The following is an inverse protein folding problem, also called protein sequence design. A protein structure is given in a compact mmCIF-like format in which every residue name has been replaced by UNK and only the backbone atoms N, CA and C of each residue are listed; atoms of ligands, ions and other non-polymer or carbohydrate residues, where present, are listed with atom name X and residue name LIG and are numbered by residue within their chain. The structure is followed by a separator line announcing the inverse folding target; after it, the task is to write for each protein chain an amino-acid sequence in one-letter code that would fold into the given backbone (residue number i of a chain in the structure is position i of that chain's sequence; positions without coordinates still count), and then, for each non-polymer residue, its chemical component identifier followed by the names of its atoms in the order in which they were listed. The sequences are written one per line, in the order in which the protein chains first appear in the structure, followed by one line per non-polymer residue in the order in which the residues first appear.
data_IF_687714941160
#
_entry.id   IF_687714941160
#
_cell.length_a   1.000
_cell.length_b   1.000
_cell.length_c   1.000
_cell.angle_alpha   90.00
_cell.angle_beta   90.00
_cell.angle_gamma   90.00
#
_symmetry.space_group_name_H-M   'P 1'
#
loop_
_entity.id
_entity.type
_entity.pdbx_description
1 polymer ?
#
# COMPACT_ATOMS: atom_id res chain seq x y z
N UNK A 1 -28.89 1.47 33.51
CA UNK A 1 -29.38 2.70 32.94
C UNK A 1 -30.66 1.87 31.60
N UNK A 2 -31.87 2.06 31.42
CA UNK A 2 -32.46 1.83 30.39
C UNK A 2 -32.53 3.05 29.56
N UNK A 3 -32.44 2.89 28.08
CA UNK A 3 -32.90 3.41 27.00
C UNK A 3 -33.79 3.36 25.95
N UNK A 4 -34.39 3.58 25.68
CA UNK A 4 -35.48 3.84 24.52
C UNK A 4 -35.22 3.75 22.96
N UNK A 5 -34.18 4.68 22.62
CA UNK A 5 -33.43 4.50 21.36
C UNK A 5 -32.08 4.51 21.32
N UNK A 6 -31.19 4.55 20.05
CA UNK A 6 -30.06 4.18 20.59
C UNK A 6 -29.11 5.44 20.70
N UNK A 7 -29.80 6.57 20.22
CA UNK A 7 -29.33 7.86 20.81
C UNK A 7 -29.16 8.58 22.48
N UNK A 8 -30.32 7.78 23.05
CA UNK A 8 -30.03 7.68 24.92
C UNK A 8 -28.43 6.59 24.77
N UNK A 9 -28.72 5.27 24.31
CA UNK A 9 -27.07 4.36 24.46
C UNK A 9 -26.30 5.44 24.47
N UNK A 10 -26.05 5.98 23.15
CA UNK A 10 -25.26 7.09 23.28
C UNK A 10 -24.83 7.53 23.87
N UNK A 11 -25.56 8.74 24.47
CA UNK A 11 -25.83 9.51 25.54
C UNK A 11 -25.48 8.90 26.86
N UNK A 12 -25.54 8.18 27.33
CA UNK A 12 -25.49 7.56 28.41
C UNK A 12 -23.88 6.68 28.25
N UNK A 13 -23.38 6.19 27.02
CA UNK A 13 -21.88 5.86 27.20
C UNK A 13 -20.92 6.65 26.81
N UNK A 14 -21.48 8.18 26.51
CA UNK A 14 -20.71 9.41 26.81
C UNK A 14 -20.70 9.72 27.74
N UNK A 15 -21.35 9.56 28.83
CA UNK A 15 -21.35 9.96 30.43
C UNK A 15 -20.32 9.45 31.52
N UNK A 16 -19.31 8.61 30.50
CA UNK A 16 -18.58 7.89 31.15
C UNK A 16 -16.98 9.08 30.97
N UNK A 17 -17.33 10.32 30.38
CA UNK A 17 -16.52 11.03 30.39
C UNK A 17 -15.12 10.81 29.55
N UNK A 18 -15.23 9.66 28.85
CA UNK A 18 -13.65 8.91 28.03
C UNK A 18 -13.70 7.62 29.09
N UNK A 19 -13.81 6.43 28.65
CA UNK A 19 -13.25 5.26 28.76
C UNK A 19 -12.84 4.40 27.76
N UNK A 20 -11.99 3.47 28.24
CA UNK A 20 -11.01 2.53 27.36
C UNK A 20 -11.65 2.10 26.55
N UNK A 21 -12.51 1.29 26.88
CA UNK A 21 -13.69 0.35 26.00
C UNK A 21 -15.13 0.80 26.22
N UNK A 22 -15.41 0.05 25.26
CA UNK A 22 -17.34 -0.06 25.38
C UNK A 22 -17.82 -1.05 24.19
N UNK A 23 -19.07 -1.66 24.56
CA UNK A 23 -19.27 -2.70 23.57
C UNK A 23 -21.15 -2.58 23.39
N UNK A 24 -21.26 -2.79 22.22
CA UNK A 24 -22.78 -2.78 21.66
C UNK A 24 -22.77 -4.31 21.19
N UNK A 25 -24.28 -5.13 21.60
CA UNK A 25 -24.52 -6.54 21.36
C UNK A 25 -25.68 -5.77 20.51
N UNK A 26 -25.69 -6.28 19.26
CA UNK A 26 -27.17 -6.38 18.12
C UNK A 26 -26.98 -6.86 17.58
N UNK A 27 -27.92 -7.50 16.38
CA UNK A 27 -27.77 -8.01 14.91
C UNK A 27 -27.81 -6.90 13.77
N UNK A 28 -28.32 -5.69 14.34
CA UNK A 28 -28.96 -4.99 13.89
C UNK A 28 -27.46 -3.84 13.03
N UNK A 29 -26.89 -3.93 11.39
CA UNK A 29 -25.89 -3.32 11.26
C UNK A 29 -26.46 -1.36 11.59
N UNK A 30 -27.60 -1.08 11.33
CA UNK A 30 -27.51 0.07 11.08
C UNK A 30 -27.67 0.97 13.14
N UNK A 31 -27.89 0.04 13.63
CA UNK A 31 -27.63 0.23 15.38
C UNK A 31 -26.17 0.18 15.36
N UNK A 32 -25.71 -0.90 15.03
CA UNK A 32 -24.00 -0.87 15.58
C UNK A 32 -23.61 0.21 14.52
N UNK A 33 -23.94 0.77 13.69
CA UNK A 33 -23.05 2.22 12.75
C UNK A 33 -23.32 3.30 13.76
N UNK A 34 -24.94 3.46 14.22
CA UNK A 34 -25.32 4.67 14.75
C UNK A 34 -24.81 4.97 16.18
N UNK A 35 -24.40 3.60 17.12
CA UNK A 35 -23.51 3.50 18.39
C UNK A 35 -22.33 3.84 18.15
N UNK A 36 -22.19 3.56 17.20
CA UNK A 36 -20.31 3.32 16.89
C UNK A 36 -19.92 4.58 16.19
N UNK A 37 -20.57 5.55 15.47
CA UNK A 37 -20.85 6.93 15.14
C UNK A 37 -20.51 7.50 16.04
N UNK A 38 -21.89 7.63 16.78
CA UNK A 38 -22.55 8.35 18.08
C UNK A 38 -21.29 8.01 19.50
N UNK A 39 -20.56 7.25 19.89
CA UNK A 39 -20.08 6.86 21.10
C UNK A 39 -18.82 6.92 20.67
N UNK A 40 -17.67 6.79 19.46
CA UNK A 40 -16.49 6.60 19.44
C UNK A 40 -15.49 7.64 20.04
N UNK A 41 -16.05 8.90 20.40
CA UNK A 41 -15.28 10.06 20.15
C UNK A 41 -14.69 10.10 21.79
N UNK A 42 -15.46 9.10 22.79
CA UNK A 42 -15.45 8.82 24.23
C UNK A 42 -14.93 7.73 24.57
N UNK A 43 -14.93 6.49 23.44
CA UNK A 43 -14.09 5.20 23.68
C UNK A 43 -12.89 4.80 22.32
N UNK A 44 -11.55 4.62 23.46
CA UNK A 44 -10.66 4.16 22.37
C UNK A 44 -10.89 2.46 21.81
N UNK A 45 -11.53 2.03 22.33
CA UNK A 45 -12.18 0.70 21.64
C UNK A 45 -13.80 0.28 21.76
N UNK A 46 -14.37 0.37 20.87
CA UNK A 46 -15.93 -0.55 20.40
C UNK A 46 -15.83 -1.69 19.86
N UNK A 47 -16.47 -2.49 20.70
CA UNK A 47 -16.60 -3.78 20.02
C UNK A 47 -17.91 -4.24 19.82
N UNK A 48 -17.96 -4.42 18.61
CA UNK A 48 -19.86 -4.80 17.97
C UNK A 48 -19.63 -6.28 18.07
N UNK A 49 -20.89 -6.94 18.90
CA UNK A 49 -20.88 -8.03 18.95
C UNK A 49 -22.03 -8.54 18.53
N UNK A 50 -22.05 -10.02 17.40
CA UNK A 50 -23.11 -10.60 16.82
C UNK A 50 -23.28 -11.84 16.64
N UNK A 51 -23.96 -12.68 16.65
CA UNK A 51 -23.80 -14.02 16.36
C UNK A 51 -23.13 -14.53 14.82
N UNK A 52 -22.47 -14.00 14.62
CA UNK A 52 -21.53 -14.10 13.13
C UNK A 52 -19.95 -13.86 13.48
N UNK A 53 -19.93 -13.38 14.07
CA UNK A 53 -18.24 -12.92 14.95
C UNK A 53 -18.34 -13.85 16.36
N UNK A 54 -19.28 -13.77 16.97
CA UNK A 54 -19.37 -14.50 18.76
C UNK A 54 -18.38 -15.94 19.02
N UNK A 55 -18.11 -16.44 18.04
CA UNK A 55 -17.87 -17.68 17.89
C UNK A 55 -16.16 -17.82 18.20
N UNK A 56 -15.22 -16.87 17.55
CA UNK A 56 -14.03 -16.51 17.36
C UNK A 56 -13.17 -15.65 17.96
N UNK A 57 -14.66 -14.47 18.56
CA UNK A 57 -14.38 -13.19 19.46
C UNK A 57 -13.39 -13.34 20.37
N UNK A 58 -12.45 -12.56 20.55
CA UNK A 58 -11.64 -12.85 21.62
C UNK A 58 -11.99 -12.26 23.03
N UNK A 59 -13.33 -11.84 22.92
CA UNK A 59 -14.07 -10.66 23.96
C UNK A 59 -13.89 -8.92 23.68
N UNK A 60 -14.57 -8.49 25.14
CA UNK A 60 -14.13 -7.50 25.71
C UNK A 60 -12.59 -7.31 27.05
N UNK A 61 -12.59 -8.36 27.41
CA UNK A 61 -11.38 -8.05 28.16
C UNK A 61 -10.35 -8.40 27.54
N UNK A 62 -9.59 -8.79 26.38
CA UNK A 62 -8.21 -9.04 25.69
C UNK A 62 -8.03 -8.01 24.96
N UNK A 63 -7.30 -7.21 25.29
CA UNK A 63 -6.66 -5.60 24.60
C UNK A 63 -6.13 -6.89 23.34
N UNK A 64 -5.76 -6.44 22.28
CA UNK A 64 -4.94 -6.98 21.11
C UNK A 64 -3.99 -6.45 20.48
N UNK A 65 -2.38 -6.82 20.79
CA UNK A 65 -1.40 -6.18 20.29
C UNK A 65 -1.52 -4.91 19.17
N UNK A 66 -2.49 -5.67 17.97
CA UNK A 66 -2.14 -4.63 16.64
C UNK A 66 -3.54 -3.44 17.06
N UNK A 67 -4.14 -3.68 18.10
CA UNK A 67 -5.03 -2.78 18.46
C UNK A 67 -4.91 -1.61 19.02
N UNK A 68 -5.35 -0.16 19.07
CA UNK A 68 -5.16 1.05 20.04
C UNK A 68 -5.46 0.23 21.58
N UNK A 69 -5.23 0.53 22.71
CA UNK A 69 -5.45 0.35 23.84
C UNK A 69 -5.34 1.54 24.37
N UNK A 70 -6.29 2.58 24.73
CA UNK A 70 -5.83 3.87 25.25
C UNK A 70 -7.40 4.48 25.46
N UNK A 71 -7.69 5.49 26.00
CA UNK A 71 -9.04 6.54 25.83
C UNK A 71 -8.66 7.70 26.06
N UNK A 72 -9.98 8.74 25.59
CA UNK A 72 -9.74 9.89 26.03
C UNK A 72 -10.24 10.10 27.69
N UNK A 73 -10.10 11.40 27.54
CA UNK A 73 -10.94 12.03 29.34
C UNK A 73 -10.53 10.99 30.17
N UNK A 74 -11.19 10.12 30.95
CA UNK A 74 -11.38 9.78 32.54
C UNK A 74 -10.79 8.28 32.42
N UNK A 75 -10.11 7.55 30.77
CA UNK A 75 -9.35 6.88 30.52
C UNK A 75 -7.78 7.13 30.23
N UNK A 76 -7.28 8.49 30.11
CA UNK A 76 -5.96 8.73 30.45
C UNK A 76 -5.59 9.64 29.19
N UNK A 77 -6.48 9.73 28.43
CA UNK A 77 -5.60 10.57 26.64
C UNK A 77 -4.97 9.73 26.14
N UNK A 78 -4.06 9.01 27.07
CA UNK A 78 -2.55 7.93 26.23
C UNK A 78 -3.38 6.88 25.31
N UNK A 79 -2.50 6.05 24.73
CA UNK A 79 -2.46 5.42 23.86
C UNK A 79 -1.05 4.63 24.44
N UNK A 80 -1.81 3.02 24.04
CA UNK A 80 -0.79 1.64 24.14
C UNK A 80 -1.26 0.98 23.32
N UNK A 81 -0.22 -0.20 22.90
CA UNK A 81 0.07 -1.24 21.55
C UNK A 81 -0.57 -0.57 20.46
N UNK A 82 -1.27 -0.97 19.66
CA UNK A 82 -1.30 -0.46 18.42
C UNK A 82 -0.76 -0.67 17.55
N UNK A 83 -0.56 -1.92 17.70
CA UNK A 83 0.97 -2.24 16.19
C UNK A 83 2.11 -1.61 16.11
N UNK A 84 2.62 -0.95 14.83
CA UNK A 84 3.28 -0.22 15.09
C UNK A 84 3.27 1.53 15.62
N UNK A 85 1.98 1.77 15.93
CA UNK A 85 1.97 3.49 16.28
C UNK A 85 2.27 3.01 17.56
N UNK A 86 2.34 1.73 18.60
CA UNK A 86 2.83 1.86 19.92
C UNK A 86 4.39 2.04 19.68
N UNK A 87 5.04 1.71 19.01
CA UNK A 87 6.37 1.52 19.12
C UNK A 87 6.96 3.37 18.79
N UNK A 88 5.95 3.78 18.12
CA UNK A 88 6.20 5.20 17.90
C UNK A 88 6.38 6.46 19.16
N UNK A 89 5.77 5.68 20.09
CA UNK A 89 5.90 6.82 21.13
C UNK A 89 7.21 6.54 22.04
N UNK A 90 8.24 5.86 21.43
CA UNK A 90 9.60 5.12 21.80
C UNK A 90 10.45 6.10 20.79
N UNK A 91 10.40 6.67 20.28
CA UNK A 91 10.79 7.09 18.61
C UNK A 91 11.06 8.02 18.66
N UNK A 92 11.91 9.25 18.47
CA UNK A 92 12.10 10.57 18.28
C UNK A 92 11.74 10.80 16.94
N UNK A 93 10.67 11.23 16.67
CA UNK A 93 10.39 11.66 15.06
C UNK A 93 11.01 13.03 15.06
N UNK A 94 11.99 13.19 13.77
CA UNK A 94 12.56 14.17 13.47
C UNK A 94 12.39 14.90 12.13
N UNK A 95 12.05 15.88 11.39
CA UNK A 95 11.57 16.26 10.34
C UNK A 95 13.19 16.25 9.44
N UNK A 96 13.38 15.38 8.30
CA UNK A 96 14.64 16.04 8.06
C UNK A 96 14.47 16.60 6.34
N UNK A 97 15.17 17.65 5.89
CA UNK A 97 15.13 18.45 5.14
C UNK A 97 16.60 18.50 4.43
N UNK A 98 16.61 18.58 3.02
CA UNK A 98 18.36 18.20 2.61
C UNK A 98 17.64 17.99 0.53
N UNK A 99 18.43 17.98 -0.10
CA UNK A 99 18.49 17.20 -1.41
C UNK A 99 18.17 16.01 -1.14
N UNK A 100 17.27 15.20 -2.32
CA UNK A 100 16.96 13.63 -2.43
C UNK A 100 18.45 12.99 -2.08
N UNK A 101 19.21 13.35 -2.79
CA UNK A 101 20.47 12.26 -2.84
C UNK A 101 21.10 11.99 -1.75
N UNK A 102 21.16 13.47 -0.47
CA UNK A 102 21.16 13.40 0.86
C UNK A 102 20.33 12.47 2.03
N UNK A 103 19.13 13.37 1.55
CA UNK A 103 18.02 11.81 2.07
C UNK A 103 18.49 10.81 2.09
N UNK A 104 18.49 10.28 0.73
CA UNK A 104 18.29 8.83 0.18
C UNK A 104 19.20 8.11 0.93
N UNK A 105 20.94 9.06 0.79
CA UNK A 105 22.11 8.25 1.98
C UNK A 105 21.78 7.87 3.39
N UNK A 106 20.75 8.72 3.72
CA UNK A 106 20.54 8.97 5.55
C UNK A 106 19.40 8.30 5.84
N UNK A 107 18.78 7.58 4.79
CA UNK A 107 17.72 6.96 5.12
C UNK A 107 17.06 5.65 4.50
N UNK A 108 18.65 5.08 3.78
CA UNK A 108 18.86 4.20 3.07
C UNK A 108 17.64 4.05 2.22
N UNK A 109 16.98 5.03 1.72
CA UNK A 109 15.71 4.62 0.87
C UNK A 109 15.87 5.76 -0.59
N UNK A 110 15.45 5.08 -1.02
CA UNK A 110 15.73 6.11 -2.66
C UNK A 110 14.45 6.99 -2.75
N UNK A 111 15.06 8.42 -2.92
CA UNK A 111 14.34 9.53 -2.94
C UNK A 111 14.20 9.91 -4.23
N UNK A 112 12.55 9.96 -4.52
CA UNK A 112 12.87 10.61 -6.39
C UNK A 112 13.64 12.20 -6.35
N UNK A 113 14.28 12.18 -7.67
CA UNK A 113 15.28 13.59 -7.74
C UNK A 113 16.90 12.80 -7.14
N UNK A 114 16.71 12.05 -6.46
CA UNK A 114 18.35 11.79 -6.24
C UNK A 114 19.40 11.55 -6.98
N UNK A 115 20.34 11.13 -6.91
CA UNK A 115 21.12 11.18 -8.09
C UNK A 115 20.93 8.99 -8.25
N UNK A 116 21.43 8.92 -9.10
CA UNK A 116 20.72 7.53 -10.45
C UNK A 116 21.87 7.02 -10.68
N UNK A 117 23.37 6.23 -10.46
CA UNK A 117 24.16 6.08 -11.16
C UNK A 117 23.60 4.88 -11.59
N UNK A 118 24.64 4.41 -12.83
CA UNK A 118 23.99 3.43 -13.98
C UNK A 118 24.67 1.95 -13.37
N UNK A 119 23.59 1.59 -13.26
CA UNK A 119 24.07 -0.30 -12.70
C UNK A 119 24.82 -1.04 -13.67
N UNK A 120 25.89 -1.01 -13.63
CA UNK A 120 27.30 -2.41 -13.93
C UNK A 120 27.71 -3.56 -13.33
N UNK A 121 27.37 -4.36 -12.97
CA UNK A 121 26.24 -5.55 -14.01
C UNK A 121 25.04 -4.94 -13.64
N UNK A 122 23.77 -5.49 -14.42
CA UNK A 122 22.15 -5.40 -14.35
C UNK A 122 22.02 -5.30 -12.66
N UNK A 123 20.74 -4.98 -12.56
CA UNK A 123 20.76 -4.85 -10.65
C UNK A 123 20.55 -6.82 -10.73
N UNK A 124 19.24 -7.62 -11.79
CA UNK A 124 19.01 -8.51 -11.80
C UNK A 124 19.92 -9.97 -11.53
N UNK A 125 21.50 -9.02 -11.64
CA UNK A 125 22.69 -9.98 -11.61
C UNK A 125 23.22 -9.95 -10.43
N UNK A 126 23.10 -8.85 -9.41
CA UNK A 126 23.56 -8.60 -8.07
C UNK A 126 22.95 -9.79 -7.44
N UNK A 127 23.59 -10.44 -6.38
CA UNK A 127 23.16 -10.69 -4.86
C UNK A 127 22.67 -8.92 -3.99
N UNK A 128 21.84 -9.88 -2.75
CA UNK A 128 21.54 -9.14 -1.70
C UNK A 128 22.10 -8.11 -1.75
N UNK A 129 23.25 -8.90 -0.87
CA UNK A 129 24.83 -7.69 -0.38
C UNK A 129 24.99 -6.74 -1.44
N UNK A 130 25.30 -7.29 -2.53
CA UNK A 130 25.50 -6.13 -3.66
C UNK A 130 24.92 -4.49 -4.38
N UNK A 131 23.26 -5.05 -3.85
CA UNK A 131 22.85 -4.50 -4.37
C UNK A 131 22.91 -2.90 -3.50
N UNK A 132 23.17 -2.04 -3.97
CA UNK A 132 23.33 -0.36 -3.77
C UNK A 132 22.22 0.44 -3.69
N UNK A 133 21.20 1.25 -3.09
CA UNK A 133 20.15 1.87 -3.05
C UNK A 133 20.66 2.90 -4.18
N UNK A 134 19.99 3.17 -5.21
CA UNK A 134 19.80 3.85 -6.08
C UNK A 134 20.27 3.66 -7.38
N UNK A 135 20.88 2.60 -7.75
CA UNK A 135 21.69 1.89 -8.86
C UNK A 135 20.47 1.75 -9.55
N UNK A 136 20.67 2.19 -10.91
CA UNK A 136 19.76 2.41 -12.05
C UNK A 136 19.87 1.40 -13.18
N UNK A 137 18.63 0.94 -13.81
CA UNK A 137 18.55 0.47 -15.16
C UNK A 137 18.09 1.14 -15.80
N UNK A 138 18.97 2.09 -17.15
CA UNK A 138 17.87 2.47 -17.73
C UNK A 138 17.66 1.30 -19.36
N UNK A 139 16.16 1.29 -19.34
CA UNK A 139 16.26 0.15 -20.57
C UNK A 139 16.44 1.06 -22.09
N UNK A 140 16.30 -0.11 -22.46
CA UNK A 140 16.28 0.48 -23.97
C UNK A 140 14.61 1.09 -24.57
N UNK A 141 14.29 1.67 -25.42
CA UNK A 141 13.00 2.57 -25.54
C UNK A 141 12.14 1.20 -26.26
N UNK A 142 11.06 1.26 -26.56
CA UNK A 142 9.90 0.90 -27.37
C UNK A 142 8.54 2.21 -27.94
N UNK A 143 8.28 2.27 -29.16
CA UNK A 143 7.40 2.60 -29.88
C UNK A 143 6.32 1.92 -29.91
N UNK A 144 5.20 2.41 -29.07
CA UNK A 144 3.69 2.03 -28.98
C UNK A 144 3.78 2.08 -29.88
N UNK A 145 2.88 0.88 -30.54
CA UNK A 145 2.70 1.03 -31.89
C UNK A 145 0.77 0.47 -31.97
N UNK A 146 -0.12 0.57 -32.54
CA UNK A 146 -1.94 -0.09 -32.59
C UNK A 146 -1.62 -1.27 -32.80
N UNK A 147 -0.87 -1.35 -33.21
CA UNK A 147 -0.03 -3.50 -33.11
C UNK A 147 -0.33 -3.96 -31.94
N UNK A 148 0.57 -3.40 -31.14
CA UNK A 148 0.71 -3.70 -29.12
C UNK A 148 -0.25 -3.22 -28.63
N UNK A 149 -1.36 -2.63 -29.17
CA UNK A 149 -3.02 -2.29 -28.34
C UNK A 149 -3.28 -3.51 -28.87
N UNK A 150 -3.49 -3.69 -29.86
CA UNK A 150 -4.52 -4.49 -30.66
C UNK A 150 -4.49 -5.98 -30.21
N UNK A 151 -2.76 -6.53 -30.02
CA UNK A 151 -2.64 -7.67 -29.81
C UNK A 151 -2.75 -7.87 -28.39
N UNK A 152 -2.70 -7.00 -26.86
CA UNK A 152 -2.65 -7.07 -25.55
C UNK A 152 -4.02 -7.47 -25.34
N UNK A 153 -4.66 -6.65 -26.02
CA UNK A 153 -6.81 -6.63 -26.19
C UNK A 153 -6.19 -8.15 -26.31
N UNK A 154 -5.90 -8.54 -27.32
CA UNK A 154 -6.52 -10.26 -27.79
C UNK A 154 -6.27 -11.38 -26.87
N UNK A 155 -4.81 -10.76 -26.41
CA UNK A 155 -4.33 -11.84 -25.25
C UNK A 155 -5.09 -11.31 -23.64
N UNK A 156 -5.16 -10.38 -23.49
CA UNK A 156 -5.64 -10.11 -21.96
C UNK A 156 -7.13 -10.40 -22.31
N UNK A 157 -7.95 -10.23 -23.35
CA UNK A 157 -9.30 -9.96 -23.29
C UNK A 157 -9.75 -9.04 -23.45
N UNK A 158 -9.09 -7.65 -22.50
CA UNK A 158 -9.39 -6.13 -22.59
C UNK A 158 -9.72 -5.26 -23.68
N UNK A 159 -10.79 -5.74 -24.23
CA UNK A 159 -11.57 -5.17 -25.52
C UNK A 159 -12.19 -3.37 -25.07
N UNK A 160 -11.69 -2.96 -23.76
CA UNK A 160 -12.33 -1.48 -23.55
C UNK A 160 -12.01 -0.41 -24.63
N UNK A 161 -12.96 0.34 -24.54
CA UNK A 161 -13.75 1.46 -25.93
C UNK A 161 -12.23 1.73 -26.33
N UNK A 162 -11.53 2.14 -25.17
CA UNK A 162 -10.64 3.49 -25.51
C UNK A 162 -9.10 3.10 -26.20
N UNK A 163 -9.15 1.83 -25.99
CA UNK A 163 -8.29 0.92 -26.84
C UNK A 163 -8.31 0.70 -28.19
N UNK A 164 -9.86 0.05 -28.28
CA UNK A 164 -10.07 -0.63 -29.62
C UNK A 164 -11.26 0.18 -30.49
N UNK A 165 -11.75 0.72 -30.02
CA UNK A 165 -12.97 1.61 -30.58
C UNK A 165 -12.46 3.29 -31.33
N UNK A 166 -12.22 3.67 -31.96
CA UNK A 166 -11.82 5.36 -32.56
C UNK A 166 -13.27 5.80 -32.60
N UNK A 167 -14.32 5.20 -32.43
CA UNK A 167 -15.65 6.06 -32.88
C UNK A 167 -16.17 6.57 -31.51
N UNK A 168 -16.14 5.76 -30.48
CA UNK A 168 -16.48 5.44 -29.10
C UNK A 168 -15.59 6.77 -28.04
N UNK A 169 -15.05 7.97 -28.81
CA UNK A 169 -14.31 8.45 -27.72
C UNK A 169 -15.06 9.76 -27.92
N UNK A 170 -16.02 10.34 -28.40
CA UNK A 170 -16.62 11.61 -28.40
C UNK A 170 -16.98 12.03 -26.39
N UNK A 171 -16.76 13.24 -26.06
CA UNK A 171 -17.12 12.96 -24.55
C UNK A 171 -16.15 12.49 -23.64
N UNK A 172 -14.89 11.82 -24.11
CA UNK A 172 -13.95 11.51 -23.42
C UNK A 172 -12.91 12.46 -23.26
N UNK A 173 -11.55 12.25 -22.57
CA UNK A 173 -10.53 12.77 -22.49
C UNK A 173 -9.77 12.35 -23.56
N UNK A 174 -9.82 11.66 -24.29
CA UNK A 174 -8.99 10.95 -25.19
C UNK A 174 -8.99 11.27 -26.73
N UNK A 175 -8.19 11.83 -27.49
CA UNK A 175 -8.18 12.34 -29.02
C UNK A 175 -8.36 10.87 -29.86
N UNK A 176 -7.54 9.83 -29.29
CA UNK A 176 -7.73 8.68 -30.42
C UNK A 176 -7.40 7.57 -29.72
N UNK A 177 -7.25 6.25 -30.11
CA UNK A 177 -6.98 5.00 -29.28
C UNK A 177 -5.80 5.45 -28.52
N UNK A 178 -5.83 4.60 -26.94
CA UNK A 178 -4.82 5.17 -26.11
C UNK A 178 -4.30 3.54 -25.55
N UNK A 179 -2.89 3.42 -25.20
CA UNK A 179 -2.50 2.26 -25.16
C UNK A 179 -3.08 1.69 -23.37
N UNK A 180 -3.53 0.23 -23.34
CA UNK A 180 -3.98 -0.11 -21.82
C UNK A 180 -2.91 0.33 -20.89
N UNK A 181 -3.20 0.67 -19.61
CA UNK A 181 -2.32 1.11 -18.51
C UNK A 181 -1.59 -0.71 -18.18
N UNK A 182 -2.37 -1.74 -18.68
CA UNK A 182 -1.64 -2.80 -17.79
C UNK A 182 -0.63 -3.23 -18.75
N UNK A 183 -1.23 -3.22 -20.48
CA UNK A 183 0.12 -3.15 -21.02
C UNK A 183 1.62 -2.64 -21.16
N UNK A 184 1.00 -1.11 -20.63
CA UNK A 184 1.93 -0.28 -20.00
C UNK A 184 3.15 -1.29 -19.06
N UNK A 185 2.97 -1.56 -18.18
CA UNK A 185 2.88 -2.38 -17.11
C UNK A 185 3.64 -3.65 -17.32
N UNK A 186 3.34 -4.83 -17.92
CA UNK A 186 3.92 -5.97 -19.06
C UNK A 186 5.08 -5.42 -19.53
N UNK A 187 5.35 -4.54 -20.83
CA UNK A 187 5.84 -4.04 -21.40
C UNK A 187 7.22 -3.25 -20.56
N UNK A 188 6.93 -2.60 -19.54
CA UNK A 188 8.03 -2.15 -18.69
C UNK A 188 8.35 -3.17 -17.88
N UNK A 189 8.20 -4.01 -17.33
CA UNK A 189 8.46 -5.36 -17.12
C UNK A 189 9.75 -6.59 -18.36
N UNK A 190 8.87 -6.29 -19.09
CA UNK A 190 9.79 -6.80 -20.51
C UNK A 190 10.70 -5.55 -20.84
N UNK A 191 10.89 -4.88 -20.17
CA UNK A 191 12.17 -3.84 -20.52
C UNK A 191 13.21 -4.27 -19.65
N UNK A 192 12.66 -4.20 -18.35
CA UNK A 192 13.79 -4.00 -17.18
C UNK A 192 14.04 -5.44 -16.55
N UNK A 193 13.63 -6.06 -16.52
CA UNK A 193 13.28 -7.99 -16.90
C UNK A 193 14.87 -8.09 -17.51
N UNK A 194 16.11 -8.74 -16.56
CA UNK A 194 16.69 -9.73 -16.93
C UNK A 194 16.57 -11.38 -17.33
N UNK A 195 16.26 -11.84 -18.43
CA UNK A 195 15.91 -13.00 -18.63
C UNK A 195 16.33 -14.56 -18.02
N UNK A 196 18.05 -14.30 -17.71
CA UNK A 196 18.61 -15.64 -17.68
C UNK A 196 18.58 -15.70 -16.18
N UNK A 197 18.54 -17.13 -15.71
CA UNK A 197 18.71 -17.30 -14.38
C UNK A 197 19.53 -16.58 -13.25
N UNK A 198 19.25 -15.81 -12.27
CA UNK A 198 19.98 -15.06 -11.54
C UNK A 198 19.84 -14.70 -10.08
N UNK A 199 20.42 -14.40 -9.06
CA UNK A 199 19.75 -13.66 -7.82
C UNK A 199 18.77 -13.37 -7.38
N UNK A 200 17.36 -13.12 -8.37
CA UNK A 200 16.32 -12.59 -8.00
C UNK A 200 15.38 -13.69 -8.05
N UNK A 201 14.73 -14.11 -7.06
CA UNK A 201 14.11 -15.37 -6.67
C UNK A 201 12.30 -15.42 -7.15
N UNK A 202 11.85 -14.37 -7.40
CA UNK A 202 10.40 -13.80 -7.25
C UNK A 202 10.19 -12.33 -7.48
N UNK A 203 9.57 -12.16 -8.34
CA UNK A 203 9.02 -10.71 -8.59
C UNK A 203 6.96 -10.84 -8.50
N UNK A 204 7.19 -10.46 -6.79
CA UNK A 204 5.61 -11.16 -6.51
C UNK A 204 5.01 -10.22 -6.72
N UNK A 205 4.75 -9.08 -6.39
CA UNK A 205 4.40 -7.70 -6.00
C UNK A 205 4.82 -6.16 -7.05
N UNK A 206 3.66 -5.81 -6.91
CA UNK A 206 3.46 -4.19 -7.00
C UNK A 206 3.09 -3.50 -6.05
N UNK A 207 3.72 -1.94 -5.37
CA UNK A 207 2.63 -1.99 -4.10
C UNK A 207 2.23 -0.53 -4.79
N UNK A 208 2.54 0.53 -5.81
CA UNK A 208 1.63 1.52 -6.14
C UNK A 208 2.11 1.71 -7.66
N UNK A 209 0.92 1.48 -8.38
CA UNK A 209 0.82 1.91 -9.92
C UNK A 209 -0.29 2.55 -10.05
N UNK A 210 0.14 3.82 -10.85
CA UNK A 210 -0.86 5.49 -11.62
C UNK A 210 -0.13 5.75 -12.72
N UNK A 211 -1.48 5.72 -13.61
CA UNK A 211 -1.15 5.78 -15.25
C UNK A 211 -1.30 7.62 -14.83
N UNK A 212 -0.61 8.44 -14.91
CA UNK A 212 -0.64 9.70 -14.49
C UNK A 212 -1.38 10.42 -16.57
N UNK A 213 -0.46 9.65 -16.92
CA UNK A 213 -1.10 10.43 -18.55
C UNK A 213 -1.43 9.19 -19.43
N UNK A 214 -2.11 9.30 -20.46
CA UNK A 214 -2.82 8.39 -21.37
C UNK A 214 -1.18 8.39 -22.72
N UNK A 215 -0.67 7.14 -23.26
CA UNK A 215 -0.63 6.86 -23.78
C UNK A 215 -0.83 6.65 -25.70
N UNK A 216 -0.06 7.31 -26.25
CA UNK A 216 -0.73 6.95 -28.12
C UNK A 216 0.06 6.26 -28.50
N UNK A 217 -0.65 5.50 -29.64
CA UNK A 217 0.40 4.89 -30.28
C UNK A 217 1.06 6.14 -31.28
N UNK A 218 2.37 5.70 -31.60
CA UNK A 218 3.72 6.50 -31.77
C UNK A 218 4.57 7.27 -30.79
N UNK A 219 4.14 6.97 -29.16
CA UNK A 219 4.60 7.24 -28.41
C UNK A 219 5.88 6.16 -27.75
N UNK A 220 7.12 6.80 -27.24
CA UNK A 220 8.04 6.24 -26.89
C UNK A 220 8.08 6.03 -25.80
N UNK A 221 8.00 5.08 -25.14
CA UNK A 221 8.67 4.95 -23.40
C UNK A 221 9.71 3.76 -23.64
N UNK A 222 10.26 4.34 -22.06
CA UNK A 222 11.14 3.42 -21.86
C UNK A 222 11.05 3.56 -20.20
N UNK A 223 11.82 2.53 -19.58
CA UNK A 223 11.61 2.14 -18.18
C UNK A 223 13.14 2.86 -17.39
N UNK A 224 12.96 3.38 -16.11
CA UNK A 224 13.71 3.62 -15.12
C UNK A 224 14.09 2.49 -13.92
N UNK A 225 14.48 1.61 -13.86
CA UNK A 225 14.40 0.32 -13.24
C UNK A 225 15.43 0.65 -11.84
N UNK A 226 15.28 1.16 -10.51
CA UNK A 226 16.09 1.94 -9.42
C UNK A 226 15.75 0.74 -7.88
N UNK A 227 17.15 0.50 -7.77
CA UNK A 227 16.97 -0.40 -6.37
C UNK A 227 16.60 1.05 -5.40
N UNK A 228 15.37 0.52 -5.12
CA UNK A 228 14.67 1.39 -4.16
C UNK A 228 14.80 1.95 -2.63
N UNK A 229 14.74 0.28 -2.01
CA UNK A 229 15.58 -0.19 -0.46
C UNK A 229 15.92 -1.93 -0.46
N UNK A 230 16.35 -1.87 0.86
CA UNK A 230 16.92 -3.32 1.16
C UNK A 230 15.59 -3.53 2.23
N UNK A 231 15.60 -4.39 2.35
CA UNK A 231 14.64 -5.06 3.80
C UNK A 231 15.24 -6.33 3.73
N UNK A 232 15.98 -7.16 4.76
CA UNK A 232 16.78 -7.89 5.01
C UNK A 232 15.62 -9.43 5.74
N UNK A 233 15.78 -10.25 5.08
CA UNK A 233 14.74 -11.50 6.29
C UNK A 233 15.93 -12.07 7.05
N UNK A 234 15.60 -12.35 8.33
CA UNK A 234 16.08 -13.39 9.32
C UNK A 234 16.18 -14.52 8.59
N UNK A 235 17.37 -15.01 8.79
CA UNK A 235 17.78 -16.25 8.51
C UNK A 235 17.09 -17.27 9.34
N UNK A 236 16.82 -18.40 9.00
CA UNK A 236 16.04 -19.63 9.31
C UNK A 236 16.98 -20.45 9.87
N UNK A 237 18.06 -20.57 9.32
CA UNK A 237 19.10 -21.47 9.93
C UNK A 237 20.55 -20.73 9.55
N UNK A 238 21.33 -21.30 9.60
CA UNK A 238 22.79 -21.22 9.02
C UNK A 238 23.01 -21.72 7.65
N UNK A 239 22.55 -22.46 7.31
CA UNK A 239 22.52 -23.16 5.94
C UNK A 239 21.92 -22.12 4.48
N UNK A 240 20.78 -20.66 5.41
CA UNK A 240 20.17 -20.28 4.70
C UNK A 240 21.03 -18.81 3.56
N UNK A 241 20.80 -18.87 2.52
CA UNK A 241 20.92 -17.90 1.57
C UNK A 241 20.30 -16.49 2.33
N UNK A 242 21.02 -15.58 2.75
CA UNK A 242 20.59 -13.85 3.02
C UNK A 242 19.79 -13.57 1.56
N UNK A 243 18.50 -13.12 1.65
CA UNK A 243 17.52 -12.87 0.81
C UNK A 243 16.86 -11.68 1.27
N UNK A 244 16.21 -10.84 0.82
CA UNK A 244 15.20 -9.69 1.14
C UNK A 244 14.54 -9.27 0.28
N UNK A 245 13.48 -8.00 0.82
CA UNK A 245 12.94 -7.59 -0.66
C UNK A 245 13.40 -6.14 -1.16
#
# INVERSE_FOLDING_TARGET
MPYKEIDDAVELAKMGKGSLVSSIVTPCDKEAKEYVIGAACMHGRILVLNESCAKESTGHGSPMPLLTHGGPGRAGGGEEMGGKRGVLHYLQRTAIQGHPTTITAITEQFQIGAAMPEANPHVFRKHFEELVIGETVFTHKHTVTEADIVNFANVSGDNFYAHMDATSLEGTIFEQRVAHGYFLLSKAAGLFVDPKKGPVLLNYGVDEARFTKPVYPGTTIGVRFTVKEKVDQEKRSEDDIAKGL
#
